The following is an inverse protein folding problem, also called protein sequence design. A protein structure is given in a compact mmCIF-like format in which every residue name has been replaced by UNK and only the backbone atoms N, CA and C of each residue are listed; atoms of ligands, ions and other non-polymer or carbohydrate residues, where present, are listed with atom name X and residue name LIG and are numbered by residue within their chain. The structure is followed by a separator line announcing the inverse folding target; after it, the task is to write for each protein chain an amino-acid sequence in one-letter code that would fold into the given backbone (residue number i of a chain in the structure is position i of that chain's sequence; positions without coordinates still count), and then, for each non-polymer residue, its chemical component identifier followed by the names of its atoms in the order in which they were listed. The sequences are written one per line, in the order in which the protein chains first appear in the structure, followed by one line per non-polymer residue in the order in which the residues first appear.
data_IF_067272980825
#
_entry.id   IF_067272980825
#
_cell.length_a   1.000
_cell.length_b   1.000
_cell.length_c   1.000
_cell.angle_alpha   90.00
_cell.angle_beta   90.00
_cell.angle_gamma   90.00
#
_symmetry.space_group_name_H-M   'P 1'
#
loop_
_entity.id
_entity.type
_entity.pdbx_description
1 polymer ?
#
# COMPACT_ATOMS: atom_id res chain seq x y z
N UNK A 1 -38.50 27.82 18.10
CA UNK A 1 -39.78 28.12 16.84
C UNK A 1 -39.21 26.85 16.45
N UNK A 2 -40.67 26.30 15.45
CA UNK A 2 -40.56 25.12 15.10
C UNK A 2 -40.39 24.41 13.82
N UNK A 3 -39.03 25.86 13.51
CA UNK A 3 -38.51 25.27 12.20
C UNK A 3 -37.05 25.34 12.46
N UNK A 4 -36.60 25.78 13.39
CA UNK A 4 -35.38 25.60 13.65
C UNK A 4 -34.30 24.46 13.66
N UNK A 5 -32.79 24.45 13.61
CA UNK A 5 -32.05 23.15 13.93
C UNK A 5 -32.03 22.30 14.74
N UNK A 6 -32.39 23.39 16.22
CA UNK A 6 -32.72 22.99 17.71
C UNK A 6 -33.56 21.94 17.65
N UNK A 7 -35.09 22.17 17.10
CA UNK A 7 -36.08 21.26 17.00
C UNK A 7 -36.15 20.14 16.02
N UNK A 8 -35.72 20.24 15.09
CA UNK A 8 -35.84 19.69 14.24
C UNK A 8 -34.49 18.16 14.01
N UNK A 9 -33.15 18.69 14.46
CA UNK A 9 -31.88 18.49 14.80
C UNK A 9 -31.04 18.22 16.33
N UNK A 10 -32.28 17.37 17.41
CA UNK A 10 -31.27 17.92 18.66
C UNK A 10 -30.10 17.19 18.73
N UNK A 11 -29.63 16.02 18.43
CA UNK A 11 -28.72 15.56 18.01
C UNK A 11 -27.38 16.64 17.73
N UNK A 12 -27.40 17.39 16.61
CA UNK A 12 -26.88 18.61 15.90
C UNK A 12 -26.22 20.11 16.89
N UNK A 13 -27.49 20.14 18.12
CA UNK A 13 -27.24 20.66 19.37
C UNK A 13 -26.11 20.32 20.29
N UNK A 14 -26.15 19.14 20.55
CA UNK A 14 -25.29 18.45 21.27
C UNK A 14 -23.69 18.39 20.86
N UNK A 15 -23.64 18.64 19.29
CA UNK A 15 -22.46 18.65 18.83
C UNK A 15 -22.26 20.38 18.22
N UNK A 16 -22.47 21.33 18.77
CA UNK A 16 -22.74 22.77 18.79
C UNK A 16 -22.06 23.10 19.75
N UNK A 17 -20.80 23.93 19.35
CA UNK A 17 -19.87 24.53 19.91
C UNK A 17 -19.72 25.26 21.12
N UNK A 18 -19.43 24.88 22.43
CA UNK A 18 -20.22 25.51 23.63
C UNK A 18 -19.64 27.05 23.34
N UNK A 19 -18.93 27.49 23.18
CA UNK A 19 -17.73 28.64 23.14
C UNK A 19 -17.36 29.57 21.88
N UNK A 20 -17.37 28.37 21.04
CA UNK A 20 -16.54 29.54 19.94
C UNK A 20 -17.66 29.96 18.33
N UNK A 21 -18.83 30.04 19.02
CA UNK A 21 -20.13 30.76 18.34
C UNK A 21 -20.44 31.80 18.67
N UNK A 22 -19.92 32.22 19.78
CA UNK A 22 -20.10 33.81 20.26
C UNK A 22 -21.61 33.45 20.44
N UNK A 23 -22.61 34.24 20.43
CA UNK A 23 -23.64 34.64 20.75
C UNK A 23 -24.99 33.62 19.64
N UNK A 24 -24.39 33.30 18.75
CA UNK A 24 -25.06 32.78 17.89
C UNK A 24 -25.74 30.83 18.34
N UNK A 25 -27.10 30.32 18.52
CA UNK A 25 -27.45 29.54 18.82
C UNK A 25 -28.37 28.62 18.16
N UNK A 26 -28.42 27.23 18.15
CA UNK A 26 -28.90 26.02 17.03
C UNK A 26 -30.68 27.03 17.06
N UNK A 27 -31.08 27.59 18.09
CA UNK A 27 -32.63 28.13 17.70
C UNK A 27 -32.67 29.35 16.51
N UNK A 28 -31.54 29.81 16.07
CA UNK A 28 -31.76 30.96 15.44
C UNK A 28 -31.95 30.66 13.69
N UNK A 29 -31.28 29.63 13.36
CA UNK A 29 -31.15 29.04 12.18
C UNK A 29 -32.07 27.66 11.80
N UNK A 30 -32.29 27.66 10.75
CA UNK A 30 -33.13 27.01 9.99
C UNK A 30 -32.31 25.73 8.83
N UNK A 31 -32.74 24.16 9.06
CA UNK A 31 -31.78 23.76 8.30
C UNK A 31 -30.95 23.87 7.12
N UNK A 32 -31.28 24.54 5.76
CA UNK A 32 -30.70 25.05 4.85
C UNK A 32 -29.59 26.04 5.02
N UNK A 33 -28.98 26.93 6.66
CA UNK A 33 -28.48 27.88 6.32
C UNK A 33 -26.92 27.37 5.69
N UNK A 34 -26.48 28.69 5.03
CA UNK A 34 -24.96 28.19 4.90
C UNK A 34 -24.21 28.94 5.54
N UNK A 35 -24.57 29.55 6.60
CA UNK A 35 -23.69 30.11 7.54
C UNK A 35 -22.39 28.54 8.33
N UNK A 36 -21.20 29.24 8.41
CA UNK A 36 -20.63 28.21 8.34
C UNK A 36 -20.24 28.48 10.51
N UNK A 37 -20.32 27.80 11.21
CA UNK A 37 -20.39 27.67 12.68
C UNK A 37 -19.40 26.82 12.89
N UNK A 38 -18.32 26.39 14.19
CA UNK A 38 -17.86 25.71 14.69
C UNK A 38 -18.62 24.48 15.65
N UNK A 39 -17.94 23.39 15.62
CA UNK A 39 -18.72 22.16 15.73
C UNK A 39 -17.65 21.64 16.77
N UNK A 40 -18.29 20.29 17.59
CA UNK A 40 -17.51 19.51 18.23
C UNK A 40 -17.97 18.26 18.21
N UNK A 41 -17.46 17.34 18.41
CA UNK A 41 -17.93 15.68 18.18
C UNK A 41 -17.40 15.33 19.94
N UNK A 42 -17.67 14.12 19.82
CA UNK A 42 -17.72 13.32 20.64
C UNK A 42 -16.17 13.17 21.61
N UNK A 43 -15.55 13.06 20.60
CA UNK A 43 -14.07 12.74 20.16
C UNK A 43 -13.45 13.87 20.77
N UNK A 44 -13.85 15.60 21.06
CA UNK A 44 -13.48 16.96 21.09
C UNK A 44 -12.75 17.12 19.91
N UNK A 45 -12.61 16.71 18.80
CA UNK A 45 -12.53 17.28 17.79
C UNK A 45 -13.12 18.45 17.15
N UNK A 46 -13.05 19.60 17.28
CA UNK A 46 -13.38 20.44 16.52
C UNK A 46 -13.33 21.16 14.98
N UNK A 47 -14.34 21.45 14.77
CA UNK A 47 -14.12 22.11 13.03
C UNK A 47 -15.49 23.01 13.10
N UNK A 48 -14.88 23.69 11.61
CA UNK A 48 -15.98 24.55 11.28
C UNK A 48 -16.29 24.19 10.07
N UNK A 49 -17.78 24.58 9.96
CA UNK A 49 -18.48 23.54 8.54
C UNK A 49 -19.93 24.24 8.50
N UNK A 50 -20.74 24.94 7.23
CA UNK A 50 -21.75 25.31 7.17
C UNK A 50 -23.37 24.17 8.02
N UNK A 51 -24.15 24.54 8.50
CA UNK A 51 -25.37 24.47 9.19
C UNK A 51 -25.75 23.24 8.07
N UNK A 52 -25.88 23.56 6.29
CA UNK A 52 -27.06 22.67 5.90
C UNK A 52 -26.16 21.66 5.82
N UNK A 53 -24.48 21.35 5.47
CA UNK A 53 -24.20 20.07 5.16
C UNK A 53 -23.86 19.41 6.40
N UNK A 54 -24.23 19.80 7.84
CA UNK A 54 -24.90 19.28 8.96
C UNK A 54 -26.06 18.35 8.82
N UNK A 55 -26.63 19.35 8.46
CA UNK A 55 -28.43 18.83 8.42
C UNK A 55 -28.48 17.82 7.76
N UNK A 56 -27.37 17.52 6.24
CA UNK A 56 -27.17 16.43 5.42
C UNK A 56 -26.67 15.24 5.57
N UNK A 57 -26.27 15.35 6.51
CA UNK A 57 -25.59 14.36 7.57
C UNK A 57 -24.06 14.25 7.35
N UNK A 58 -23.42 15.21 7.12
CA UNK A 58 -21.77 15.48 7.27
C UNK A 58 -21.57 15.18 8.21
N UNK A 59 -20.59 14.56 8.67
CA UNK A 59 -20.05 14.46 10.12
C UNK A 59 -19.06 15.07 10.48
N UNK A 60 -17.79 14.79 11.27
CA UNK A 60 -16.84 15.19 11.66
C UNK A 60 -15.81 14.72 11.04
N UNK A 61 -15.32 15.83 10.51
CA UNK A 61 -14.32 15.58 8.76
C UNK A 61 -12.68 14.16 9.91
N UNK A 62 -12.71 14.48 10.56
CA UNK A 62 -11.21 13.79 11.39
C UNK A 62 -12.23 12.53 11.41
N UNK A 63 -13.29 12.31 12.58
CA UNK A 63 -13.55 10.81 12.16
C UNK A 63 -13.94 10.10 11.27
N UNK A 64 -14.08 10.63 10.23
CA UNK A 64 -14.84 10.09 8.69
C UNK A 64 -13.31 9.95 8.23
N UNK A 65 -11.91 9.98 8.60
CA UNK A 65 -10.74 9.88 7.90
C UNK A 65 -10.25 11.41 6.81
N UNK A 66 -11.18 11.91 6.63
CA UNK A 66 -11.06 13.12 5.44
C UNK A 66 -9.72 14.42 6.00
N UNK A 67 -9.82 14.60 6.97
CA UNK A 67 -8.52 15.06 8.12
C UNK A 67 -7.83 14.44 8.92
N UNK A 68 -6.54 14.90 9.01
CA UNK A 68 -5.53 14.33 10.05
C UNK A 68 -5.96 14.75 11.13
N UNK A 69 -6.06 14.06 12.66
CA UNK A 69 -5.50 13.96 13.53
C UNK A 69 -4.60 12.98 14.57
N UNK A 70 -4.35 13.48 15.48
CA UNK A 70 -3.96 12.54 16.29
C UNK A 70 -4.24 11.18 16.57
N UNK A 71 -6.07 10.94 16.39
CA UNK A 71 -6.57 9.77 16.69
C UNK A 71 -6.84 9.11 15.45
N UNK A 72 -6.06 9.36 14.25
CA UNK A 72 -6.35 8.69 13.35
C UNK A 72 -5.39 8.79 12.05
N UNK A 73 -4.32 9.26 12.67
CA UNK A 73 -3.04 9.58 11.48
C UNK A 73 -2.26 8.00 11.53
N UNK A 74 -1.17 7.64 10.96
CA UNK A 74 -0.61 6.41 10.60
C UNK A 74 0.51 6.06 11.53
N UNK A 75 0.90 7.07 12.30
CA UNK A 75 1.81 7.06 13.25
C UNK A 75 1.36 6.69 14.84
N UNK A 76 0.02 6.98 15.01
CA UNK A 76 -0.96 6.81 15.99
C UNK A 76 -1.40 5.24 16.58
N UNK A 77 -2.15 5.04 15.14
CA UNK A 77 -2.56 3.72 14.60
C UNK A 77 -2.06 2.14 14.27
N UNK A 78 -0.86 2.44 13.87
CA UNK A 78 0.45 1.54 13.11
C UNK A 78 1.39 1.95 13.43
N UNK A 79 1.92 1.91 14.61
CA UNK A 79 3.40 2.47 15.04
C UNK A 79 4.24 0.97 14.43
N UNK A 80 4.11 -0.15 14.25
CA UNK A 80 4.50 -0.80 13.66
C UNK A 80 5.23 -0.31 11.83
N UNK A 81 4.18 -0.30 11.86
CA UNK A 81 4.49 0.00 10.21
C UNK A 81 4.93 1.14 9.88
N UNK A 82 4.70 2.12 10.70
CA UNK A 82 5.81 3.19 10.45
C UNK A 82 7.54 3.35 10.75
N UNK A 83 8.27 2.06 11.24
CA UNK A 83 8.94 1.64 11.28
C UNK A 83 9.67 1.14 9.58
N UNK A 84 8.76 0.75 8.59
CA UNK A 84 8.99 1.08 7.24
C UNK A 84 8.69 1.86 6.65
N UNK A 85 8.53 3.18 6.87
CA UNK A 85 8.79 4.31 6.64
C UNK A 85 10.08 4.70 6.02
N UNK A 86 10.00 5.55 4.49
CA UNK A 86 11.23 5.46 3.98
C UNK A 86 12.03 6.80 4.42
N UNK A 87 12.86 6.72 5.19
CA UNK A 87 13.64 8.44 5.99
C UNK A 87 13.63 9.59 4.98
N UNK A 88 14.11 9.49 3.95
CA UNK A 88 14.57 10.60 3.05
C UNK A 88 13.75 10.84 1.39
N UNK A 89 12.97 9.47 1.46
CA UNK A 89 12.14 9.50 0.09
C UNK A 89 10.69 10.28 0.37
N UNK A 90 10.02 10.87 1.53
CA UNK A 90 8.87 11.07 1.89
C UNK A 90 8.75 12.92 1.72
N UNK A 91 9.76 13.72 1.66
CA UNK A 91 10.09 14.94 1.42
C UNK A 91 9.81 15.34 2.82
N UNK A 92 8.98 16.35 3.43
CA UNK A 92 8.48 16.46 4.82
C UNK A 92 7.15 15.51 5.06
N UNK A 93 6.56 15.20 4.41
CA UNK A 93 5.89 14.59 4.97
C UNK A 93 6.06 13.40 6.09
N UNK A 94 5.49 12.94 7.12
CA UNK A 94 5.63 12.10 8.18
C UNK A 94 4.62 11.14 8.26
N UNK A 95 4.70 10.21 9.42
CA UNK A 95 3.32 9.20 9.51
C UNK A 95 2.46 9.90 10.23
N UNK A 96 2.41 11.05 10.99
CA UNK A 96 1.40 11.75 11.60
C UNK A 96 0.68 12.64 10.79
N UNK A 97 1.15 13.11 9.50
CA UNK A 97 0.40 13.77 8.66
C UNK A 97 -0.35 13.38 7.47
N UNK A 98 -0.78 11.79 7.69
CA UNK A 98 -1.55 11.02 6.84
C UNK A 98 -2.52 9.99 7.85
N UNK A 99 -3.29 9.91 7.18
CA UNK A 99 -4.58 8.95 8.00
C UNK A 99 -4.29 7.61 7.49
N UNK A 100 -4.48 6.23 8.22
CA UNK A 100 -3.94 5.04 7.97
C UNK A 100 -5.02 4.64 6.26
N UNK A 101 -6.06 4.88 6.12
CA UNK A 101 -7.03 4.80 5.14
C UNK A 101 -6.18 5.39 3.64
N UNK A 102 -5.03 6.31 3.82
CA UNK A 102 -4.84 6.98 2.94
C UNK A 102 -4.76 6.55 1.28
N UNK A 103 -5.47 7.31 0.24
CA UNK A 103 -4.60 6.71 -1.53
C UNK A 103 -3.18 7.82 -1.10
N UNK A 104 -2.58 8.38 -0.89
CA UNK A 104 -1.09 9.12 -1.05
C UNK A 104 -0.38 7.97 -1.03
N UNK A 105 0.63 8.04 -2.37
CA UNK A 105 1.44 6.97 -2.17
C UNK A 105 3.04 7.44 -1.63
N UNK A 106 3.33 6.81 -0.65
CA UNK A 106 5.05 6.96 0.00
C UNK A 106 5.51 6.15 -0.12
N UNK A 107 6.85 6.65 -0.16
CA UNK A 107 8.11 5.36 -0.28
C UNK A 107 7.99 4.48 1.32
N UNK A 108 8.47 3.80 1.22
CA UNK A 108 8.48 2.64 2.19
C UNK A 108 9.87 1.84 1.99
N UNK A 109 10.59 0.90 3.24
CA UNK A 109 11.89 0.44 3.33
C UNK A 109 11.91 -0.79 3.97
N UNK A 110 11.98 -1.72 4.00
CA UNK A 110 12.05 -2.97 4.56
C UNK A 110 13.38 -3.51 5.42
N UNK A 111 13.33 -4.21 6.20
CA UNK A 111 14.50 -4.22 6.96
C UNK A 111 15.02 -5.37 6.01
N UNK A 112 15.03 -5.59 4.74
CA UNK A 112 16.18 -6.06 3.91
C UNK A 112 16.81 -4.70 2.91
N UNK A 113 16.23 -3.37 3.12
CA UNK A 113 16.90 -2.18 2.56
C UNK A 113 15.89 -2.04 1.23
N UNK A 114 15.39 -3.31 0.34
CA UNK A 114 14.37 -3.11 -0.65
C UNK A 114 13.36 -1.12 -0.67
N UNK A 115 13.32 -0.60 -0.97
CA UNK A 115 12.61 0.57 -1.04
C UNK A 115 11.20 0.43 -2.30
N UNK A 116 10.14 0.57 -1.94
CA UNK A 116 8.83 1.05 -3.05
C UNK A 116 8.00 1.63 -2.70
N UNK A 117 7.57 2.72 -3.49
CA UNK A 117 6.02 3.19 -3.58
C UNK A 117 5.21 2.52 -3.83
N UNK A 118 3.89 2.97 -2.60
CA UNK A 118 2.86 2.57 -2.66
C UNK A 118 1.46 3.21 -1.85
N UNK A 119 0.57 3.01 -2.02
CA UNK A 119 -0.83 3.95 -1.31
C UNK A 119 -0.70 3.50 0.40
N UNK A 120 -0.40 4.20 1.36
CA UNK A 120 -1.17 3.87 2.55
C UNK A 120 -1.82 2.78 3.01
N UNK A 121 -2.87 3.20 2.33
CA UNK A 121 -4.54 2.33 2.57
C UNK A 121 -3.70 0.88 2.62
N UNK A 122 -3.40 0.87 0.99
CA UNK A 122 -2.56 -0.85 0.70
C UNK A 122 -1.94 -1.13 1.45
N UNK A 123 -0.66 -0.52 2.21
CA UNK A 123 0.34 -1.23 3.54
C UNK A 123 -0.62 -1.35 4.94
N UNK A 124 -2.04 -0.81 4.62
CA UNK A 124 -2.64 -1.02 6.12
C UNK A 124 -3.44 -1.83 5.64
N UNK A 125 -3.68 -2.60 4.70
CA UNK A 125 -4.37 -3.79 4.24
C UNK A 125 -3.33 -5.08 4.32
N UNK A 126 -2.29 -4.71 4.83
CA UNK A 126 -1.25 -5.97 4.62
C UNK A 126 -0.51 -6.15 3.40
N UNK A 127 -0.27 -5.23 2.69
CA UNK A 127 0.43 -5.31 1.78
C UNK A 127 1.93 -5.05 2.35
N UNK A 128 2.79 -5.98 1.58
CA UNK A 128 4.60 -5.87 2.00
C UNK A 128 4.97 -5.91 0.82
N UNK A 129 6.53 -5.81 1.34
CA UNK A 129 7.80 -5.57 0.42
C UNK A 129 6.85 -6.46 -1.04
N UNK A 130 7.23 -5.78 -2.24
CA UNK A 130 6.66 -6.53 -3.16
C UNK A 130 8.20 -7.47 -3.38
N UNK A 131 9.43 -6.81 -3.29
CA UNK A 131 10.79 -7.70 -3.43
C UNK A 131 10.79 -8.61 -2.65
N UNK A 132 10.41 -9.01 -1.45
CA UNK A 132 10.56 -9.99 -0.60
C UNK A 132 9.32 -10.57 -0.83
N UNK A 133 8.06 -10.61 -1.53
CA UNK A 133 7.33 -11.39 -1.87
C UNK A 133 7.70 -11.79 -2.82
N UNK A 134 8.26 -11.86 -3.95
CA UNK A 134 8.73 -12.09 -5.40
C UNK A 134 7.43 -11.78 -6.26
N UNK A 135 6.82 -10.48 -5.87
CA UNK A 135 5.94 -10.05 -7.16
C UNK A 135 6.60 -8.85 -7.66
N UNK A 136 7.70 -8.31 -7.54
CA UNK A 136 9.10 -7.72 -7.77
C UNK A 136 10.14 -8.20 -7.92
N UNK A 137 10.83 -8.02 -8.82
CA UNK A 137 12.36 -8.58 -9.58
C UNK A 137 13.52 -7.94 -8.72
N UNK A 138 14.62 -8.08 -8.23
CA UNK A 138 15.59 -7.58 -7.79
C UNK A 138 16.79 -8.43 -7.91
N UNK A 139 18.28 -7.63 -7.28
CA UNK A 139 19.44 -8.77 -7.15
C UNK A 139 18.76 -9.79 -6.32
N UNK A 140 18.19 -9.24 -4.75
CA UNK A 140 18.20 -10.53 -3.62
C UNK A 140 16.94 -11.33 -4.00
N UNK A 141 16.30 -11.80 -5.50
CA UNK A 141 15.55 -12.54 -5.53
C UNK A 141 15.01 -13.47 -6.92
N UNK A 142 16.26 -12.87 -7.73
CA UNK A 142 16.66 -13.51 -8.95
C UNK A 142 17.35 -14.45 -9.17
N UNK A 143 16.99 -14.98 -10.67
CA UNK A 143 17.60 -16.74 -10.57
C UNK A 143 19.27 -16.72 -10.49
N UNK A 144 19.81 -15.49 -10.88
CA UNK A 144 21.07 -15.57 -11.05
C UNK A 144 22.03 -15.53 -9.63
N UNK A 145 20.99 -14.73 -8.65
CA UNK A 145 21.85 -14.76 -7.35
C UNK A 145 21.00 -15.71 -6.47
N UNK A 146 19.68 -16.57 -6.46
CA UNK A 146 19.37 -17.85 -5.83
C UNK A 146 19.90 -18.88 -5.97
N UNK A 147 20.07 -19.26 -7.57
CA UNK A 147 21.00 -20.44 -8.32
C UNK A 147 21.70 -20.32 -9.49
N UNK A 148 22.50 -19.65 -8.87
CA UNK A 148 24.33 -19.13 -9.65
C UNK A 148 24.35 -20.87 -10.78
N UNK A 149 24.68 -22.25 -10.46
CA UNK A 149 24.74 -23.53 -11.08
C UNK A 149 23.38 -23.59 -12.15
N UNK A 150 22.25 -23.33 -12.04
CA UNK A 150 20.89 -22.92 -13.18
C UNK A 150 21.65 -21.94 -14.25
N UNK A 151 21.61 -20.64 -13.24
CA UNK A 151 22.30 -19.51 -14.29
C UNK A 151 22.95 -19.88 -15.14
N UNK A 152 24.41 -20.30 -15.15
CA UNK A 152 25.16 -21.14 -16.10
C UNK A 152 24.72 -21.60 -17.23
N UNK A 153 23.51 -22.20 -17.00
CA UNK A 153 23.25 -22.92 -18.27
C UNK A 153 22.00 -22.06 -18.80
N UNK A 154 21.54 -21.02 -18.88
CA UNK A 154 20.95 -20.05 -19.54
C UNK A 154 21.99 -19.91 -20.59
N UNK A 155 21.14 -19.78 -21.92
CA UNK A 155 21.81 -20.35 -23.48
C UNK A 155 21.99 -18.53 -23.67
N UNK A 156 23.86 -18.54 -23.78
CA UNK A 156 24.52 -17.00 -24.10
C UNK A 156 23.63 -15.91 -24.85
N UNK A 157 23.41 -16.81 -26.23
CA UNK A 157 22.47 -15.81 -27.08
C UNK A 157 21.04 -15.87 -27.63
N UNK A 158 20.56 -17.17 -27.49
CA UNK A 158 19.00 -17.30 -27.87
C UNK A 158 17.95 -16.45 -26.70
N UNK A 159 18.19 -16.07 -25.69
CA UNK A 159 17.32 -15.23 -24.51
C UNK A 159 17.14 -13.84 -25.12
N UNK A 160 17.61 -13.15 -26.55
CA UNK A 160 17.41 -12.11 -26.84
C UNK A 160 18.41 -10.87 -25.30
N UNK A 161 17.27 -9.79 -25.17
CA UNK A 161 18.22 -8.94 -23.94
C UNK A 161 17.51 -9.60 -22.41
N UNK A 162 17.10 -10.84 -22.27
CA UNK A 162 16.38 -11.08 -21.15
C UNK A 162 17.65 -12.23 -20.33
N UNK A 163 18.18 -11.46 -19.30
CA UNK A 163 19.18 -12.47 -18.23
C UNK A 163 18.66 -13.23 -17.45
N UNK A 164 19.36 -13.75 -16.45
CA UNK A 164 19.00 -14.60 -14.96
C UNK A 164 18.59 -13.60 -13.87
N UNK A 165 19.26 -12.50 -14.66
CA UNK A 165 18.51 -11.18 -13.28
C UNK A 165 17.13 -11.29 -13.68
N UNK A 166 16.97 -10.89 -14.43
CA UNK A 166 15.46 -10.28 -14.85
C UNK A 166 14.00 -11.56 -14.52
N UNK A 167 14.46 -12.46 -14.41
CA UNK A 167 13.58 -13.52 -14.01
C UNK A 167 13.85 -14.12 -12.19
N UNK A 168 12.85 -14.43 -11.31
CA UNK A 168 12.61 -15.17 -10.26
C UNK A 168 12.93 -16.77 -10.52
N UNK A 169 13.08 -17.71 -9.27
CA UNK A 169 13.37 -18.93 -10.02
C UNK A 169 11.53 -19.39 -10.20
N UNK A 170 10.83 -18.94 -9.71
CA UNK A 170 9.05 -19.41 -10.00
C UNK A 170 8.16 -18.63 -11.43
N UNK A 171 9.35 -18.20 -12.24
CA UNK A 171 9.31 -17.65 -13.27
C UNK A 171 8.75 -18.64 -14.41
N UNK A 172 7.49 -18.40 -14.58
CA UNK A 172 6.77 -19.08 -16.54
C UNK A 172 7.17 -19.08 -17.34
N UNK A 173 8.38 -17.80 -17.41
CA UNK A 173 8.82 -17.64 -19.12
C UNK A 173 9.55 -19.01 -19.59
N UNK A 174 9.10 -18.93 -20.41
CA UNK A 174 10.09 -19.88 -21.36
C UNK A 174 11.26 -19.20 -21.80
N UNK A 175 12.55 -19.76 -21.94
CA UNK A 175 13.84 -19.47 -22.47
C UNK A 175 14.52 -20.91 -22.59
N UNK A 176 15.68 -20.35 -23.55
CA UNK A 176 16.76 -21.43 -23.88
C UNK A 176 17.55 -21.58 -23.21
N UNK A 177 18.23 -22.71 -23.01
CA UNK A 177 18.89 -23.09 -21.91
C UNK A 177 20.54 -23.74 -22.19
N UNK A 178 21.31 -23.85 -22.46
CA UNK A 178 22.36 -24.84 -22.33
C UNK A 178 23.08 -25.53 -21.64
N UNK A 179 23.18 -27.14 -21.79
CA UNK A 179 23.27 -27.67 -20.69
C UNK A 179 25.33 -27.68 -20.77
N UNK A 180 26.26 -28.54 -20.03
CA UNK A 180 27.29 -28.61 -20.27
C UNK A 180 28.04 -29.30 -21.18
N UNK A 181 27.33 -30.40 -21.66
CA UNK A 181 27.28 -31.25 -22.93
C UNK A 181 27.22 -30.90 -24.35
N UNK A 182 26.58 -29.42 -24.12
CA UNK A 182 26.21 -28.37 -24.71
C UNK A 182 25.08 -28.62 -25.87
N UNK A 183 24.28 -29.54 -25.04
CA UNK A 183 22.50 -29.65 -25.76
C UNK A 183 21.93 -28.56 -25.40
N UNK A 184 20.88 -27.96 -26.43
CA UNK A 184 20.32 -26.93 -26.17
C UNK A 184 18.74 -27.24 -25.94
N UNK A 185 17.90 -26.82 -25.42
CA UNK A 185 16.44 -26.97 -25.41
C UNK A 185 15.66 -25.61 -24.91
N UNK A 186 14.47 -25.54 -25.28
CA UNK A 186 13.47 -24.45 -24.63
C UNK A 186 12.78 -24.85 -23.53
N UNK A 187 12.84 -24.35 -22.53
CA UNK A 187 11.57 -24.88 -21.33
C UNK A 187 11.42 -23.82 -20.28
N UNK A 188 10.60 -23.27 -19.34
CA UNK A 188 10.16 -22.82 -18.46
C UNK A 188 10.88 -22.66 -17.51
N UNK A 189 11.35 -21.61 -17.07
CA UNK A 189 12.18 -20.75 -15.84
C UNK A 189 11.92 -21.83 -14.14
N UNK A 190 10.95 -22.09 -13.82
CA UNK A 190 10.10 -22.71 -13.12
C UNK A 190 10.42 -24.14 -12.93
N UNK A 191 10.00 -24.66 -14.48
CA UNK A 191 10.83 -26.36 -14.62
C UNK A 191 11.68 -26.67 -14.48
N UNK A 192 12.49 -25.77 -14.71
CA UNK A 192 14.15 -25.86 -15.02
C UNK A 192 14.78 -25.89 -13.02
N UNK A 193 14.10 -24.45 -12.21
CA UNK A 193 14.33 -24.40 -10.90
C UNK A 193 14.04 -25.77 -9.83
N UNK A 194 12.72 -26.60 -10.15
CA UNK A 194 12.25 -28.00 -9.74
C UNK A 194 13.44 -28.70 -10.27
N UNK A 195 13.87 -29.09 -11.06
CA UNK A 195 14.95 -29.93 -10.99
C UNK A 195 15.17 -30.76 -12.40
N UNK A 196 14.36 -30.23 -13.27
CA UNK A 196 13.83 -31.20 -14.69
C UNK A 196 15.54 -31.07 -15.04
N UNK A 197 15.98 -31.97 -15.40
CA UNK A 197 17.48 -31.79 -15.79
C UNK A 197 17.63 -31.99 -17.46
N UNK A 198 19.00 -31.85 -18.02
CA UNK A 198 18.46 -31.88 -19.25
C UNK A 198 18.39 -33.00 -20.04
N UNK A 199 16.95 -32.86 -20.82
CA UNK A 199 16.25 -34.41 -21.35
C UNK A 199 17.10 -35.38 -22.40
N UNK A 200 18.28 -34.71 -22.80
CA UNK A 200 18.95 -35.27 -23.63
C UNK A 200 20.29 -36.03 -22.98
N UNK A 201 20.38 -35.66 -21.82
CA UNK A 201 21.60 -36.09 -20.42
C UNK A 201 20.44 -37.40 -19.69
N UNK A 202 19.38 -37.13 -19.36
CA UNK A 202 18.56 -37.64 -18.69
C UNK A 202 18.24 -39.22 -19.24
N UNK A 203 18.30 -38.97 -20.60
CA UNK A 203 17.62 -39.95 -21.83
C UNK A 203 19.46 -40.92 -21.57
N UNK A 204 20.61 -40.84 -21.92
CA UNK A 204 21.21 -40.96 -21.91
C UNK A 204 21.34 -41.88 -20.86
N UNK A 205 21.63 -41.30 -19.62
CA UNK A 205 21.54 -42.20 -18.35
C UNK A 205 20.40 -43.91 -18.22
N UNK A 206 19.63 -43.48 -18.91
CA UNK A 206 18.54 -44.62 -18.72
C UNK A 206 18.69 -45.38 -19.91
N UNK A 207 19.25 -45.76 -20.99
CA UNK A 207 19.55 -46.66 -21.71
C UNK A 207 20.88 -47.25 -21.44
N UNK A 208 22.13 -46.54 -20.99
CA UNK A 208 23.42 -47.12 -20.27
C UNK A 208 23.34 -47.73 -18.72
N UNK A 209 21.83 -48.65 -18.43
CA UNK A 209 21.60 -49.27 -17.51
C UNK A 209 21.23 -51.16 -17.83
#
# INVERSE_FOLDING_TARGET
MENSIAFHYPQLVKEWHPTKNNELKPEHFKKGAHLKVWWICEKEHEWESAIYSRTTGVGCPYCANKRVCIDNCLATLNPELTKQWHPTKNGTLTPYDIVVGSYTKVWWVCERGHDWETEVRNRTKGSGCPYCTNRKICIDNCLATLNPELAKQWHPTKNGTLTPYDVTRSSSKRVWWKCNEGHEWETTVNARAKGTSCLYCSRKNKLGK
#
